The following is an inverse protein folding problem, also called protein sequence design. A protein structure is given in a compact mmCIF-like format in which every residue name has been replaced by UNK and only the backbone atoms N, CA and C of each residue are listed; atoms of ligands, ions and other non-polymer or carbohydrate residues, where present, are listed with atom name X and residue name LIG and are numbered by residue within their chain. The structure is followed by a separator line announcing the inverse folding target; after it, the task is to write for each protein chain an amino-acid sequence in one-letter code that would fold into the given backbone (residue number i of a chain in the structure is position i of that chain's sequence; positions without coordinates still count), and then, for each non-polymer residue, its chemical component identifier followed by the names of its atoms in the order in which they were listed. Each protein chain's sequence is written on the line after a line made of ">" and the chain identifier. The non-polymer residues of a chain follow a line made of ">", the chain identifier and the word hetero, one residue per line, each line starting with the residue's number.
data_IF_139102629507
#
_entry.id   IF_139102629507
#
_cell.length_a   1.000
_cell.length_b   1.000
_cell.length_c   1.000
_cell.angle_alpha   90.00
_cell.angle_beta   90.00
_cell.angle_gamma   90.00
#
_symmetry.space_group_name_H-M   'P 1'
#
loop_
_entity.id
_entity.type
_entity.pdbx_description
1 polymer ?
#
# COMPACT_ATOMS: atom_id res chain seq x y z
N UNK A 1 -8.50 -7.55 12.39
CA UNK A 1 -6.89 -8.55 12.55
C UNK A 1 -6.05 -7.79 13.92
N UNK A 2 -6.03 -8.79 14.81
CA UNK A 2 -5.13 -8.97 16.09
C UNK A 2 -5.48 -7.32 16.79
N UNK A 3 -6.24 -6.56 16.71
CA UNK A 3 -6.67 -5.97 17.52
C UNK A 3 -6.23 -4.72 17.26
N UNK A 4 -5.76 -4.27 15.84
CA UNK A 4 -5.03 -3.09 15.20
C UNK A 4 -6.38 -2.34 14.33
N UNK A 5 -6.68 -1.26 15.20
CA UNK A 5 -7.68 -0.27 14.51
C UNK A 5 -6.94 0.69 13.04
N UNK A 6 -7.57 0.39 12.27
CA UNK A 6 -6.69 0.94 10.45
C UNK A 6 -7.84 1.35 9.80
N UNK A 7 -7.65 2.97 9.05
CA UNK A 7 -8.50 3.31 8.06
C UNK A 7 -8.31 3.10 6.96
N UNK A 8 -9.23 1.99 6.19
CA UNK A 8 -9.49 1.77 5.21
C UNK A 8 -10.16 2.93 3.58
N UNK A 9 -9.89 3.62 3.14
CA UNK A 9 -10.06 4.28 1.84
C UNK A 9 -10.84 3.34 1.26
N UNK A 10 -11.94 3.62 0.41
CA UNK A 10 -12.27 3.10 -0.48
C UNK A 10 -12.82 3.81 -1.85
N UNK A 11 -12.49 3.23 -2.91
CA UNK A 11 -13.16 4.00 -4.34
C UNK A 11 -13.99 2.78 -4.90
N UNK A 12 -15.24 3.10 -5.81
CA UNK A 12 -15.83 2.43 -6.53
C UNK A 12 -15.28 2.43 -7.80
N UNK A 13 -14.73 2.00 -8.34
CA UNK A 13 -14.59 1.71 -10.18
C UNK A 13 -15.90 2.45 -10.75
N UNK A 14 -15.59 3.65 -11.57
CA UNK A 14 -17.05 4.32 -11.99
C UNK A 14 -17.28 3.07 -13.45
N UNK A 15 -16.23 2.95 -14.34
CA UNK A 15 -16.81 1.80 -15.22
C UNK A 15 -15.82 1.19 -15.93
N UNK A 16 -16.48 0.00 -15.76
CA UNK A 16 -15.64 -1.59 -16.03
C UNK A 16 -15.13 -1.71 -17.51
N UNK A 17 -15.90 -1.04 -18.26
CA UNK A 17 -15.97 -1.32 -19.99
C UNK A 17 -14.73 -0.73 -20.49
N UNK A 18 -13.88 0.23 -19.73
CA UNK A 18 -12.65 0.94 -20.36
C UNK A 18 -12.13 -0.24 -20.61
N UNK A 19 -11.35 -0.02 -21.75
CA UNK A 19 -10.46 -1.09 -22.49
C UNK A 19 -8.63 -1.18 -21.69
N UNK A 20 -8.75 0.28 -20.36
CA UNK A 20 -7.73 0.20 -19.69
C UNK A 20 -8.12 0.40 -18.71
N UNK A 21 -8.72 -0.68 -17.88
CA UNK A 21 -9.53 -1.26 -16.72
C UNK A 21 -8.44 -2.19 -16.06
N UNK A 22 -7.94 -1.35 -15.19
CA UNK A 22 -6.78 -3.19 -14.52
C UNK A 22 -6.94 -2.88 -12.79
N UNK A 23 -8.48 -2.90 -12.98
CA UNK A 23 -8.77 -3.02 -11.15
C UNK A 23 -9.18 -4.49 -11.11
N UNK A 24 -8.83 -5.42 -11.96
CA UNK A 24 -9.64 -6.56 -12.07
C UNK A 24 -11.17 -7.36 -12.07
N UNK A 25 -11.19 -8.10 -11.22
CA UNK A 25 -12.62 -8.56 -10.85
C UNK A 25 -13.51 -8.04 -10.32
N UNK A 26 -12.95 -7.00 -9.17
CA UNK A 26 -13.39 -6.14 -7.90
C UNK A 26 -13.98 -5.14 -8.55
N UNK A 27 -15.00 -4.68 -7.87
CA UNK A 27 -15.93 -3.41 -8.59
C UNK A 27 -15.46 -2.13 -7.53
N UNK A 28 -14.35 -2.45 -6.58
CA UNK A 28 -13.77 -1.69 -5.77
C UNK A 28 -12.41 -1.71 -5.81
N UNK A 29 -11.49 -0.50 -5.54
CA UNK A 29 -10.52 -0.39 -4.58
C UNK A 29 -10.79 -0.23 -3.15
N UNK A 30 -9.47 -0.76 -2.40
CA UNK A 30 -9.04 -0.29 -0.95
C UNK A 30 -7.66 0.01 -0.90
N UNK A 31 -7.11 1.07 0.47
CA UNK A 31 -6.01 1.49 0.42
C UNK A 31 -6.03 2.22 1.97
N UNK A 32 -5.20 1.99 2.02
CA UNK A 32 -4.63 2.80 3.77
C UNK A 32 -3.46 3.85 3.17
N UNK A 33 -3.60 4.38 4.15
CA UNK A 33 -2.64 5.44 4.24
C UNK A 33 -0.99 5.37 4.55
N UNK A 34 -0.19 5.75 4.41
CA UNK A 34 1.67 5.22 4.29
C UNK A 34 1.75 5.37 6.07
N UNK A 35 0.85 5.92 6.64
CA UNK A 35 1.10 5.96 8.30
C UNK A 35 0.96 4.58 8.86
N UNK A 36 -0.64 4.40 8.34
CA UNK A 36 -1.45 2.74 8.47
C UNK A 36 -0.31 1.91 8.26
N UNK A 37 -0.25 1.71 6.80
CA UNK A 37 1.08 0.85 6.07
C UNK A 37 2.44 0.73 7.44
N UNK A 38 3.17 1.31 7.27
CA UNK A 38 3.88 1.65 7.95
C UNK A 38 4.02 0.49 9.62
N UNK A 39 2.62 1.23 10.33
CA UNK A 39 2.24 0.65 11.56
C UNK A 39 2.19 -1.02 11.76
N UNK A 40 1.44 -1.40 10.30
CA UNK A 40 1.14 -2.85 9.52
C UNK A 40 2.09 -3.80 9.93
N UNK A 41 3.04 -3.10 8.83
CA UNK A 41 4.00 -3.70 8.60
C UNK A 41 5.03 -4.03 9.56
N UNK A 42 5.33 -2.94 10.67
CA UNK A 42 6.08 -2.88 11.89
C UNK A 42 5.36 -3.69 13.02
N UNK A 43 3.89 -4.24 13.49
CA UNK A 43 3.28 -4.95 13.98
C UNK A 43 3.36 -6.06 13.50
N UNK A 44 4.08 -6.52 12.43
CA UNK A 44 4.53 -7.69 11.90
C UNK A 44 6.26 -8.07 11.78
N UNK A 45 6.96 -7.15 13.03
CA UNK A 45 8.31 -7.07 12.87
C UNK A 45 8.88 -6.16 11.62
N UNK A 46 8.44 -6.15 10.65
CA UNK A 46 9.33 -5.50 9.71
C UNK A 46 9.35 -3.78 10.39
N UNK A 47 9.92 -3.40 10.93
CA UNK A 47 9.68 -2.15 11.64
C UNK A 47 10.71 -1.23 10.99
N UNK A 48 11.93 -1.68 9.87
CA UNK A 48 12.99 -1.35 9.25
C UNK A 48 12.68 -0.91 8.23
N UNK A 49 11.92 0.71 7.56
CA UNK A 49 11.33 0.83 6.38
C UNK A 49 11.94 1.71 5.73
N UNK A 50 11.99 1.92 4.47
CA UNK A 50 12.66 3.47 3.32
C UNK A 50 11.60 2.58 2.22
N UNK A 51 11.33 4.45 2.46
CA UNK A 51 10.83 5.00 1.08
C UNK A 51 11.76 4.90 -0.01
N UNK A 52 11.57 3.98 -1.16
CA UNK A 52 12.26 4.04 -2.26
C UNK A 52 11.84 5.34 -3.38
N UNK A 53 10.18 5.18 -3.29
CA UNK A 53 9.72 6.18 -4.47
C UNK A 53 8.31 6.78 -3.48
N UNK A 54 8.18 8.26 -4.00
CA UNK A 54 7.06 8.87 -3.38
C UNK A 54 6.32 9.84 -4.61
N UNK A 55 5.49 9.52 -5.61
CA UNK A 55 4.94 10.13 -6.52
C UNK A 55 2.96 10.47 -5.99
N UNK A 56 2.95 11.39 -5.48
CA UNK A 56 2.25 11.82 -5.31
C UNK A 56 1.21 12.05 -6.98
N UNK A 57 1.74 12.61 -7.68
CA UNK A 57 1.14 12.84 -8.69
C UNK A 57 0.71 11.58 -10.02
N UNK A 58 1.40 10.32 -9.76
CA UNK A 58 1.04 9.18 -10.48
C UNK A 58 0.21 9.17 -11.33
N UNK A 59 0.13 8.72 -12.50
CA UNK A 59 -1.10 8.59 -13.27
C UNK A 59 -2.65 8.05 -13.40
N UNK A 60 -1.73 7.05 -12.13
CA UNK A 60 -3.09 6.08 -11.68
C UNK A 60 -3.66 6.34 -10.30
N UNK A 61 -3.16 7.57 -9.59
CA UNK A 61 -3.10 8.36 -8.21
C UNK A 61 -2.22 7.95 -7.63
N UNK A 62 -2.08 9.06 -6.34
CA UNK A 62 -0.29 8.93 -5.47
C UNK A 62 0.02 7.74 -5.41
N UNK A 63 1.19 6.96 -5.37
CA UNK A 63 1.58 6.18 -5.50
C UNK A 63 3.05 5.94 -4.56
N UNK A 64 3.12 5.17 -3.70
CA UNK A 64 4.25 4.86 -3.23
C UNK A 64 5.16 3.41 -2.76
N UNK A 65 6.36 3.32 -3.09
CA UNK A 65 7.19 2.40 -2.84
C UNK A 65 7.77 2.14 -2.19
N UNK A 66 7.76 1.05 -1.39
CA UNK A 66 8.86 0.95 -0.23
C UNK A 66 9.62 0.07 0.56
N UNK A 67 10.56 -0.36 0.96
CA UNK A 67 11.10 -1.64 1.90
C UNK A 67 10.65 -1.63 2.65
N UNK A 68 10.66 -2.47 3.21
CA UNK A 68 10.27 -2.93 4.77
C UNK A 68 10.87 -4.38 5.02
N UNK A 69 12.18 -4.25 6.15
CA UNK A 69 12.58 -5.73 6.71
C UNK A 69 12.50 -5.46 8.40
N UNK A 70 13.56 -7.32 8.55
CA UNK A 70 13.01 -7.21 9.81
C UNK A 70 14.72 -6.38 10.88
N UNK A 71 14.45 -5.97 11.77
CA UNK A 71 15.83 -5.51 12.26
C UNK A 71 17.12 -6.27 12.36
N UNK A 72 18.17 -5.61 12.14
CA UNK A 72 19.62 -6.61 12.03
C UNK A 72 19.40 -7.20 10.85
N UNK A 73 18.36 -7.63 9.84
CA UNK A 73 17.98 -8.53 8.99
C UNK A 73 19.44 -7.86 8.01
N UNK A 74 20.23 -8.79 7.44
CA UNK A 74 21.10 -8.41 6.38
C UNK A 74 20.70 -8.27 5.18
N UNK A 75 21.06 -7.29 4.45
CA UNK A 75 20.45 -6.90 2.87
C UNK A 75 20.73 -7.80 2.14
N UNK A 76 19.44 -8.25 1.28
CA UNK A 76 19.68 -9.21 0.44
C UNK A 76 20.74 -8.68 -0.88
N UNK A 77 21.58 -9.89 -1.15
CA UNK A 77 22.74 -9.44 -1.76
C UNK A 77 22.50 -9.47 -3.13
#
# INVERSE_FOLDING_TARGET
>A
HEGMQLTLHELTYRDRGLATFWGGNQTKTRWMELPDLIRVLAHHGLSETTIITDDPDFVNGPAVTLAARRPGASSPA
#
